data_IF_344280655331
#
_entry.id   IF_344280655331
#
_cell.length_a   1.000
_cell.length_b   1.000
_cell.length_c   1.000
_cell.angle_alpha   90.00
_cell.angle_beta   90.00
_cell.angle_gamma   90.00
#
_symmetry.space_group_name_H-M   'P 1'
#
loop_
_entity.id
_entity.type
_entity.pdbx_description
1 polymer ?
#
# COMPACT_ATOMS: atom_id res chain seq x y z
N UNK A 1 -16.56 2.01 -4.53
CA UNK A 1 -15.91 0.95 -3.28
C UNK A 1 -15.27 2.42 -2.38
N UNK A 2 -15.47 2.69 -0.71
CA UNK A 2 -14.96 3.42 -0.39
C UNK A 2 -13.79 3.58 -0.06
N UNK A 3 -13.11 2.48 0.40
CA UNK A 3 -12.05 2.10 0.60
C UNK A 3 -11.26 2.29 -0.01
N UNK A 4 -11.46 2.02 -1.37
CA UNK A 4 -10.74 2.09 -3.00
C UNK A 4 -10.58 3.72 -3.31
N UNK A 5 -11.42 4.13 -3.26
CA UNK A 5 -11.40 5.63 -3.40
C UNK A 5 -10.40 6.72 -2.20
N UNK A 6 -10.78 6.13 -1.18
CA UNK A 6 -9.57 6.73 0.02
C UNK A 6 -8.16 6.00 -0.26
N UNK A 7 -7.73 5.02 -0.72
CA UNK A 7 -6.66 4.65 -1.19
C UNK A 7 -5.86 5.38 -2.77
N UNK A 8 -7.06 5.55 -3.16
CA UNK A 8 -6.57 6.59 -4.55
C UNK A 8 -6.13 8.11 -4.18
N UNK A 9 -6.74 8.66 -3.29
CA UNK A 9 -6.87 9.68 -2.53
C UNK A 9 -5.38 10.04 -1.62
N UNK A 10 -5.36 8.86 -1.01
CA UNK A 10 -3.94 9.05 -0.10
C UNK A 10 -2.71 8.93 -1.16
N UNK A 11 -2.84 7.68 -2.24
CA UNK A 11 -1.99 7.42 -3.14
C UNK A 11 -1.38 8.42 -3.59
N UNK A 12 -2.09 9.78 -4.55
CA UNK A 12 -2.15 11.06 -4.81
C UNK A 12 -1.41 11.89 -4.02
N UNK A 13 -1.40 12.07 -3.09
CA UNK A 13 -0.65 13.20 -2.10
C UNK A 13 0.76 11.98 -2.11
N UNK A 14 0.63 10.95 -1.75
CA UNK A 14 2.10 10.11 -1.47
C UNK A 14 3.14 10.01 -2.65
N UNK A 15 2.30 10.37 -4.24
CA UNK A 15 2.77 9.96 -5.05
C UNK A 15 3.87 11.19 -5.40
N UNK A 16 3.47 12.36 -4.71
CA UNK A 16 4.45 13.98 -4.37
C UNK A 16 5.67 13.80 -3.80
N UNK A 17 6.04 12.33 -3.28
CA UNK A 17 6.81 12.52 -2.00
C UNK A 17 8.12 13.12 -2.41
N UNK A 18 8.53 12.28 -4.06
CA UNK A 18 9.65 12.58 -4.74
C UNK A 18 10.09 14.08 -4.93
N UNK A 19 9.15 15.32 -4.84
CA UNK A 19 8.79 16.35 -5.20
C UNK A 19 9.51 17.09 -4.11
N UNK A 20 9.05 16.73 -2.88
CA UNK A 20 9.30 17.48 -1.49
C UNK A 20 10.95 17.69 -1.14
N UNK A 21 11.53 18.78 -0.39
CA UNK A 21 12.38 18.70 0.45
C UNK A 21 13.08 17.24 1.10
N UNK A 22 13.65 16.44 0.59
CA UNK A 22 14.06 15.42 1.27
C UNK A 22 15.34 15.22 2.06
N UNK A 23 15.30 16.97 2.32
CA UNK A 23 17.14 16.96 3.46
C UNK A 23 15.87 17.32 4.30
N UNK A 24 14.72 17.63 4.64
CA UNK A 24 14.02 18.06 5.64
C UNK A 24 13.33 16.65 6.78
N UNK A 25 13.81 16.60 8.14
CA UNK A 25 13.53 15.65 8.47
C UNK A 25 11.56 15.16 9.02
N UNK A 26 11.42 16.77 8.97
CA UNK A 26 9.62 16.71 9.11
C UNK A 26 9.05 16.20 7.48
N UNK A 27 9.62 16.10 6.90
CA UNK A 27 9.19 15.91 5.45
C UNK A 27 9.18 14.28 5.27
N UNK A 28 10.44 13.70 5.70
CA UNK A 28 10.48 12.78 5.42
C UNK A 28 9.64 11.10 6.61
N UNK A 29 9.45 12.47 7.74
CA UNK A 29 8.73 11.45 8.82
C UNK A 29 7.07 11.66 8.04
N UNK A 30 6.82 12.53 7.69
CA UNK A 30 5.41 12.60 7.01
C UNK A 30 5.44 11.89 5.94
N UNK A 31 6.61 11.65 4.94
CA UNK A 31 6.59 10.50 3.75
C UNK A 31 6.25 8.76 4.36
N UNK A 32 7.26 8.71 5.48
CA UNK A 32 6.61 7.37 6.22
C UNK A 32 5.26 7.67 6.65
N UNK A 33 5.02 8.41 7.20
CA UNK A 33 3.16 8.33 7.81
C UNK A 33 3.02 7.89 6.93
N UNK A 34 2.58 8.51 5.92
CA UNK A 34 1.80 8.74 4.45
C UNK A 34 1.57 7.33 4.08
N UNK A 35 3.07 6.51 4.05
CA UNK A 35 3.32 5.14 3.76
C UNK A 35 2.51 4.29 4.45
N UNK A 36 2.97 4.32 5.51
CA UNK A 36 2.20 3.49 6.66
C UNK A 36 0.92 3.71 6.28
N UNK A 37 -0.04 4.75 6.42
CA UNK A 37 -1.37 4.55 5.51
C UNK A 37 -1.78 4.18 4.80
N UNK A 38 -0.97 4.19 3.63
CA UNK A 38 -1.25 3.81 1.54
C UNK A 38 -1.19 2.11 1.91
N UNK A 39 0.00 2.08 2.87
CA UNK A 39 -0.44 0.51 3.41
C UNK A 39 -1.21 -0.25 3.92
N UNK A 40 -1.86 0.24 4.70
CA UNK A 40 -3.04 0.39 5.81
C UNK A 40 -4.17 0.24 4.75
N UNK A 41 -4.37 0.92 4.14
CA UNK A 41 -5.60 1.05 2.97
C UNK A 41 -5.65 -0.17 1.79
N UNK A 42 -4.55 -0.66 1.38
CA UNK A 42 -4.21 -1.30 0.62
C UNK A 42 -3.98 -2.50 0.89
N UNK A 43 -3.75 -3.04 1.86
CA UNK A 43 -4.21 -4.23 2.65
C UNK A 43 -5.99 -4.70 2.43
N UNK A 44 -6.29 -3.28 3.05
CA UNK A 44 -7.70 -3.23 3.55
C UNK A 44 -9.07 -3.58 2.05
N UNK A 45 -8.70 -2.90 0.89
CA UNK A 45 -8.74 -2.98 -0.03
C UNK A 45 -8.49 -4.44 -0.80
N UNK A 46 -7.58 -4.96 -0.50
CA UNK A 46 -7.28 -6.69 -0.74
C UNK A 46 -8.10 -7.54 -0.37
N UNK A 47 -8.20 -7.15 1.00
CA UNK A 47 -9.10 -7.77 1.76
C UNK A 47 -10.89 -7.84 0.76
N UNK A 48 -11.31 -6.68 1.00
CA UNK A 48 -12.19 -6.54 0.35
C UNK A 48 -12.79 -7.05 -0.77
N UNK A 49 -11.84 -6.98 -1.80
CA UNK A 49 -11.72 -7.57 -3.46
C UNK A 49 -11.90 -9.35 -3.15
N UNK A 50 -10.78 -9.74 -2.01
CA UNK A 50 -10.95 -10.91 -2.11
C UNK A 50 -12.43 -11.57 -1.26
N UNK A 51 -12.65 -11.03 -0.62
CA UNK A 51 -14.05 -11.33 0.13
C UNK A 51 -14.98 -11.07 -0.90
N UNK A 52 -15.10 -10.38 -2.04
CA UNK A 52 -16.17 -10.54 -3.77
C UNK A 52 -15.98 -11.67 -3.99
N UNK A 53 -14.28 -11.82 -4.02
CA UNK A 53 -13.94 -13.07 -4.88
C UNK A 53 -14.54 -14.28 -4.37
N UNK A 54 -15.14 -14.27 -3.17
CA UNK A 54 -15.19 -15.47 -2.52
C UNK A 54 -14.48 -16.47 -1.75
N UNK A 55 -13.03 -15.96 -1.09
CA UNK A 55 -11.84 -16.36 -0.95
C UNK A 55 -12.00 -15.62 1.05
N UNK A 56 -12.33 -17.48 1.05
CA UNK A 56 -12.63 -17.39 2.54
C UNK A 56 -11.60 -16.81 3.63
N UNK A 57 -10.05 -16.65 3.30
CA UNK A 57 -8.93 -15.72 4.06
C UNK A 57 -9.83 -14.10 4.34
N UNK A 58 -10.56 -13.57 3.75
CA UNK A 58 -11.11 -12.31 3.76
C UNK A 58 -11.75 -12.18 4.76
N UNK A 59 -12.42 -13.37 5.51
CA UNK A 59 -12.67 -12.98 6.57
C UNK A 59 -12.07 -13.00 7.90
N UNK A 60 -10.97 -13.30 8.42
CA UNK A 60 -10.10 -13.89 9.32
C UNK A 60 -8.61 -12.83 9.14
N UNK A 61 -8.67 -13.15 8.08
CA UNK A 61 -7.26 -13.17 7.69
C UNK A 61 -6.32 -11.99 7.80
N UNK A 62 -5.40 -12.04 8.52
CA UNK A 62 -3.99 -11.04 8.80
C UNK A 62 -3.72 -10.32 7.46
N UNK A 63 -3.05 -9.08 7.64
CA UNK A 63 -3.06 -8.40 6.74
C UNK A 63 -1.72 -9.63 5.85
N UNK A 64 -0.63 -10.26 6.32
CA UNK A 64 -0.15 -11.27 5.87
C UNK A 64 -0.59 -12.15 5.02
N UNK A 65 -1.35 -12.67 5.48
CA UNK A 65 -2.33 -13.90 4.56
C UNK A 65 -3.32 -13.15 3.96
N UNK A 66 -3.87 -11.99 3.60
CA UNK A 66 -4.28 -11.31 3.25
C UNK A 66 -3.82 -11.02 1.66
N UNK A 67 -2.08 -10.39 1.80
CA UNK A 67 -1.49 -10.30 0.87
C UNK A 67 -1.08 -11.44 0.07
N UNK A 68 -0.67 -12.61 0.76
CA UNK A 68 -0.55 -14.39 -0.01
C UNK A 68 -1.29 -14.60 -0.78
N UNK A 69 -2.93 -14.35 -0.02
CA UNK A 69 -3.92 -15.07 -1.37
C UNK A 69 -3.91 -14.15 -2.12
N UNK A 70 -3.91 -12.52 -2.10
CA UNK A 70 -3.93 -11.59 -3.47
C UNK A 70 -2.86 -11.57 -4.40
N UNK A 71 -1.71 -12.12 -3.67
CA UNK A 71 -0.54 -12.77 -5.23
C UNK A 71 -1.61 -13.93 -6.01
N UNK A 72 -2.27 -14.14 -5.41
CA UNK A 72 -2.83 -15.69 -6.18
C UNK A 72 -3.91 -15.09 -7.42
N UNK A 73 -4.24 -13.67 -7.40
CA UNK A 73 -5.46 -12.72 -7.58
C UNK A 73 -4.87 -12.08 -8.68
N UNK A 74 -4.35 -11.17 -8.14
CA UNK A 74 -2.79 -10.13 -8.32
C UNK A 74 -1.86 -10.14 -9.35
N UNK A 75 -1.34 -10.39 -10.88
CA UNK A 75 -0.25 -10.53 -11.27
C UNK A 75 0.87 -9.56 -10.72
N UNK A 76 0.11 -8.57 -11.01
CA UNK A 76 0.61 -7.60 -10.68
C UNK A 76 1.40 -7.31 -9.55
N UNK A 77 1.38 -8.01 -8.70
CA UNK A 77 1.75 -7.64 -7.07
C UNK A 77 3.53 -8.56 -7.02
N UNK A 78 4.47 -7.96 -7.26
CA UNK A 78 5.43 -8.62 -6.50
C UNK A 78 5.41 -8.70 -4.74
N UNK A 79 5.37 -9.93 -4.62
CA UNK A 79 5.66 -10.17 -3.10
C UNK A 79 6.60 -9.84 -2.51
N UNK A 80 7.76 -10.04 -3.39
CA UNK A 80 9.09 -9.83 -2.57
C UNK A 80 8.80 -7.85 -1.63
N UNK A 81 8.29 -7.21 -2.80
CA UNK A 81 7.84 -5.94 -2.41
C UNK A 81 7.12 -5.67 -1.34
N UNK A 82 6.01 -6.26 -1.54
CA UNK A 82 4.71 -5.86 -0.31
C UNK A 82 4.75 -6.56 0.83
N UNK A 83 5.70 -7.58 0.86
CA UNK A 83 6.32 -8.30 2.33
C UNK A 83 7.40 -6.93 2.73
N UNK A 84 7.80 -7.03 2.04
CA UNK A 84 8.95 -6.11 2.56
C UNK A 84 8.37 -4.49 2.81
N UNK A 85 7.36 -3.59 2.67
CA UNK A 85 6.44 -2.78 2.75
C UNK A 85 6.30 -3.36 4.16
N UNK A 86 5.16 -4.64 4.40
CA UNK A 86 4.95 -4.84 5.88
C UNK A 86 6.13 -5.49 6.57
N UNK A 87 7.37 -5.78 6.31
CA UNK A 87 7.91 -5.57 7.76
C UNK A 87 9.21 -4.87 7.78
N UNK A 88 8.91 -3.58 6.91
CA UNK A 88 9.07 -2.35 7.24
C UNK A 88 8.18 -1.32 8.51
N UNK A 89 7.00 -1.32 8.08
CA UNK A 89 5.97 -1.30 8.60
C UNK A 89 5.97 -1.36 10.18
N UNK A 90 6.43 -3.02 10.41
CA UNK A 90 6.00 -3.18 11.46
C UNK A 90 7.55 -2.99 12.18
N UNK A 91 8.30 -2.48 11.80
CA UNK A 91 9.88 -1.67 12.37
C UNK A 91 9.60 -0.91 12.58
N UNK A 92 8.40 -0.16 11.96
CA UNK A 92 8.44 2.04 12.15
C UNK A 92 8.71 2.27 13.52
N UNK A 93 7.80 1.21 14.72
CA UNK A 93 8.06 1.95 16.10
C UNK A 93 9.38 1.85 16.55
N UNK A 94 9.95 0.98 15.87
CA UNK A 94 11.49 1.35 16.25
C UNK A 94 12.60 1.95 15.53
N UNK A 95 12.23 3.05 14.38
CA UNK A 95 13.07 3.89 13.70
C UNK A 95 13.14 4.85 14.67
N UNK A 96 14.21 5.10 15.34
CA UNK A 96 14.97 6.36 15.82
C UNK A 96 15.87 6.76 15.17
N UNK A 97 16.62 6.33 14.13
CA UNK A 97 17.77 6.68 13.67
C UNK A 97 17.72 7.78 11.72
N UNK A 98 17.68 8.73 11.91
CA UNK A 98 17.42 9.87 10.81
C UNK A 98 17.90 8.82 9.66
N UNK A 99 19.05 8.12 9.14
CA UNK A 99 19.71 7.30 8.21
C UNK A 99 18.70 6.48 7.45
N UNK A 100 18.19 5.85 8.86
CA UNK A 100 17.03 4.54 8.57
C UNK A 100 15.85 5.24 8.15
N UNK A 101 15.59 6.27 8.38
CA UNK A 101 14.64 7.29 7.76
C UNK A 101 14.40 8.09 6.33
N UNK A 102 15.26 8.27 6.21
CA UNK A 102 15.94 8.57 4.45
C UNK A 102 16.15 7.19 3.80
N UNK A 103 16.69 6.13 4.14
CA UNK A 103 16.22 5.18 3.93
C UNK A 103 15.12 4.88 2.98
N UNK A 104 14.35 4.68 4.27
CA UNK A 104 13.03 4.14 3.84
C UNK A 104 12.02 5.11 3.08
N UNK A 105 12.42 6.75 3.75
CA UNK A 105 11.68 7.41 2.44
C UNK A 105 12.30 7.26 0.83
N UNK A 106 13.47 6.41 0.70
CA UNK A 106 13.90 6.63 -0.69
C UNK A 106 13.32 5.55 -1.15
N UNK A 107 13.33 4.39 -0.84
CA UNK A 107 12.12 2.81 -0.97
C UNK A 107 11.06 3.17 -1.35
N UNK A 108 10.30 4.02 0.14
CA UNK A 108 8.77 4.50 -0.70
C UNK A 108 8.75 5.17 -1.77
N UNK A 109 9.94 5.90 -2.29
CA UNK A 109 9.38 6.83 -3.34
C UNK A 109 9.89 6.22 -4.75
N UNK A 110 10.78 4.78 -4.47
CA UNK A 110 11.32 4.26 -5.28
C UNK A 110 10.49 3.08 -5.97
N UNK A 111 10.50 2.50 -4.53
CA UNK A 111 9.79 0.66 -5.22
C UNK A 111 8.56 1.24 -4.76
N UNK A 112 7.99 1.68 -3.59
CA UNK A 112 6.43 1.63 -3.06
C UNK A 112 5.85 2.14 -3.60
N UNK A 113 5.58 3.25 -3.74
CA UNK A 113 4.90 4.11 -4.53
C UNK A 113 4.54 3.30 -6.23
N UNK A 114 5.35 3.08 -7.27
CA UNK A 114 5.15 2.05 -8.01
C UNK A 114 4.19 0.84 -7.49
N UNK A 115 4.69 0.00 -6.51
CA UNK A 115 3.67 -1.08 -6.99
C UNK A 115 2.21 -0.85 -6.39
N UNK A 116 2.23 0.45 -5.38
CA UNK A 116 0.72 0.90 -5.46
C UNK A 116 0.06 0.84 -6.71
N UNK A 117 0.38 2.13 -7.56
CA UNK A 117 -0.01 2.64 -9.06
C UNK A 117 -0.16 1.78 -9.38
N UNK A 118 0.92 0.41 -9.60
CA UNK A 118 0.06 -0.61 -10.41
C UNK A 118 -1.27 -1.60 -10.01
N UNK A 119 -1.19 -1.81 -8.71
CA UNK A 119 -2.00 -2.32 -7.93
C UNK A 119 -3.63 -1.28 -8.35
N UNK A 120 -3.09 0.25 -8.10
CA UNK A 120 -4.83 0.87 -8.66
C UNK A 120 -5.24 0.67 -9.70
N UNK A 121 -3.86 0.81 -10.89
CA UNK A 121 -4.06 0.21 -12.44
C UNK A 121 -4.81 -1.17 -12.61
N UNK A 122 -4.52 -2.27 -11.73
CA UNK A 122 -4.87 -3.43 -11.85
C UNK A 122 -6.16 -3.70 -11.10
N UNK A 123 -6.77 -3.12 -10.41
CA UNK A 123 -8.10 -3.06 -9.86
C UNK A 123 -9.05 -1.97 -10.77
N UNK A 124 -8.32 -1.11 -11.27
CA UNK A 124 -9.50 -0.31 -12.29
C UNK A 124 -9.76 -0.60 -13.70
N UNK A 125 -8.71 -1.65 -13.85
CA UNK A 125 -9.09 -2.51 -15.31
C UNK A 125 -10.12 -3.67 -15.11
N UNK A 126 -9.58 -4.26 -14.07
CA UNK A 126 -10.31 -6.05 -13.42
C UNK A 126 -11.65 -5.31 -12.84
N UNK A 127 -12.06 -4.44 -12.22
CA UNK A 127 -13.30 -4.38 -11.01
C UNK A 127 -14.07 -3.30 -12.42
N UNK A 128 -13.57 -2.65 -12.87
CA UNK A 128 -14.22 -1.44 -13.57
C UNK A 128 -15.44 -0.95 -13.51
N UNK A 129 -16.47 -2.02 -13.46
CA UNK A 129 -17.84 -2.12 -13.90
C UNK A 129 -18.27 -2.23 -12.88
N UNK A 130 -17.85 -3.18 -11.70
CA UNK A 130 -18.25 -3.49 -10.69
C UNK A 130 -17.99 -2.64 -9.27
N UNK A 131 -16.73 -1.75 -9.30
CA UNK A 131 -16.06 -1.04 -8.16
C UNK A 131 -17.57 0.00 -7.79
N UNK A 132 -18.46 0.20 -8.57
CA UNK A 132 -19.12 1.46 -7.43
C UNK A 132 -20.73 0.55 -7.16
N UNK A 133 -20.50 -0.98 -7.09
CA UNK A 133 -21.68 -1.83 -6.66
C UNK A 133 -20.78 -2.63 -5.61
N UNK A 134 -19.77 -2.30 -5.21
CA UNK A 134 -18.63 -2.78 -4.07
C UNK A 134 -19.24 -1.63 -2.94
N UNK A 135 -19.53 -1.60 -2.09
CA UNK A 135 -20.05 -0.76 -0.74
C UNK A 135 -19.35 -1.29 0.06
#
# INVERSE_FOLDING_TARGET
MKKFDNYKRNLAVLSQAGEQDLSNEFIIGGIIDKFSLQFELGWKVLKELLRYEGAAVAATGSPREILKAAYRFYPCMDENIWLGMLAQRNNMAHMYDGTAAAELADRVINEFIPAFQELEKSIEEKYRDVLKELV
#
